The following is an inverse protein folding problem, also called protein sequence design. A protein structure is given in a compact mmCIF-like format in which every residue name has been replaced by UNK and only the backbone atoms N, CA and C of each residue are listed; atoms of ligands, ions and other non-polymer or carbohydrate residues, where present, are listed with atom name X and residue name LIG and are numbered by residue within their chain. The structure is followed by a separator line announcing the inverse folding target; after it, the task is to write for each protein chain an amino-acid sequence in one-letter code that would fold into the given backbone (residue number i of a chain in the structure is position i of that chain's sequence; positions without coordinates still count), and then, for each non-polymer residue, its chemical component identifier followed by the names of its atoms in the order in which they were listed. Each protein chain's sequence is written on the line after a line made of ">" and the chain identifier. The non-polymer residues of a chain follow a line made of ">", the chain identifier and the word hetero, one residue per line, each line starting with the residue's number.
data_IF_711574052464
#
_entry.id   IF_711574052464
#
_cell.length_a   1.000
_cell.length_b   1.000
_cell.length_c   1.000
_cell.angle_alpha   90.00
_cell.angle_beta   90.00
_cell.angle_gamma   90.00
#
_symmetry.space_group_name_H-M   'P 1'
#
loop_
_entity.id
_entity.type
_entity.pdbx_description
1 polymer ?
#
# COMPACT_ATOMS: atom_id res chain seq x y z
N UNK A 1 16.53 -11.64 -15.59
CA UNK A 1 15.53 -10.52 -15.70
C UNK A 1 14.58 -10.47 -14.70
N UNK A 2 14.16 -9.31 -13.85
CA UNK A 2 13.20 -9.60 -12.75
C UNK A 2 12.49 -7.56 -12.84
N UNK A 3 11.03 -7.97 -12.94
CA UNK A 3 10.39 -7.05 -13.08
C UNK A 3 10.25 -6.39 -11.52
N UNK A 4 10.47 -4.77 -11.91
CA UNK A 4 10.19 -4.00 -10.52
C UNK A 4 8.84 -2.83 -10.32
N UNK A 5 8.84 -2.77 -12.14
CA UNK A 5 7.57 -1.56 -11.76
C UNK A 5 6.63 -1.66 -13.20
N UNK A 6 5.33 -1.31 -13.17
CA UNK A 6 4.54 -1.19 -14.44
C UNK A 6 3.38 -0.55 -13.76
N UNK A 7 2.74 0.44 -15.02
CA UNK A 7 1.92 1.12 -14.98
C UNK A 7 1.28 1.33 -16.36
N UNK A 8 -0.41 1.63 -16.54
CA UNK A 8 -0.68 2.12 -17.57
C UNK A 8 -0.29 3.26 -18.36
N UNK A 9 0.13 3.96 -17.55
CA UNK A 9 1.20 5.43 -18.08
C UNK A 9 2.17 4.80 -18.33
N UNK A 10 2.56 5.20 -20.00
CA UNK A 10 3.81 5.17 -20.74
C UNK A 10 4.31 5.99 -20.20
N UNK A 11 4.63 7.31 -19.61
CA UNK A 11 5.43 8.42 -18.96
C UNK A 11 5.86 8.27 -17.63
N UNK A 12 5.22 7.25 -16.88
CA UNK A 12 5.40 6.70 -15.51
C UNK A 12 6.55 6.21 -16.09
N UNK A 13 6.18 4.88 -16.58
CA UNK A 13 7.56 4.19 -17.18
C UNK A 13 8.64 4.83 -17.62
N UNK A 14 8.45 5.55 -18.38
CA UNK A 14 9.68 6.85 -19.31
C UNK A 14 10.53 6.97 -18.06
N UNK A 15 9.76 7.85 -17.01
CA UNK A 15 10.81 8.28 -15.93
C UNK A 15 11.35 7.39 -14.81
N UNK A 16 10.52 6.14 -14.62
CA UNK A 16 11.34 5.26 -14.15
C UNK A 16 12.51 4.87 -14.38
N UNK A 17 12.36 4.06 -16.12
CA UNK A 17 13.50 4.04 -16.59
C UNK A 17 14.62 4.73 -16.73
N UNK A 18 14.30 6.57 -17.35
CA UNK A 18 15.13 7.47 -16.79
C UNK A 18 15.73 7.34 -15.50
N UNK A 19 15.27 7.07 -14.40
CA UNK A 19 15.42 7.64 -13.00
C UNK A 19 16.74 6.24 -13.36
N UNK A 20 16.44 4.88 -13.68
CA UNK A 20 17.26 4.09 -12.95
C UNK A 20 18.52 4.18 -14.06
N UNK A 21 18.32 4.40 -15.01
CA UNK A 21 19.34 4.42 -16.46
C UNK A 21 20.38 5.96 -16.03
N UNK A 22 19.93 6.85 -14.89
CA UNK A 22 21.00 7.85 -14.14
C UNK A 22 21.60 7.13 -13.43
N UNK A 23 21.05 6.48 -12.56
CA UNK A 23 21.95 5.29 -11.57
C UNK A 23 22.69 4.05 -12.00
N UNK A 24 22.92 4.16 -13.40
CA UNK A 24 23.65 3.15 -14.27
C UNK A 24 23.06 1.56 -14.22
N UNK A 25 21.85 1.25 -13.78
CA UNK A 25 20.72 0.61 -13.92
C UNK A 25 20.44 -0.02 -15.15
N UNK A 26 20.71 -1.19 -15.90
CA UNK A 26 20.40 -1.93 -17.06
C UNK A 26 18.90 -2.13 -16.73
N UNK A 27 17.95 -0.98 -17.75
CA UNK A 27 16.27 -1.72 -17.80
C UNK A 27 15.66 -2.04 -19.47
N UNK A 28 15.24 -2.94 -19.30
CA UNK A 28 13.75 -3.25 -20.67
C UNK A 28 12.85 -3.16 -20.15
N UNK A 29 12.06 -3.00 -21.28
CA UNK A 29 11.05 -2.55 -20.99
C UNK A 29 9.96 -3.33 -22.02
N UNK A 30 8.88 -3.95 -22.13
CA UNK A 30 7.62 -5.24 -22.21
C UNK A 30 6.71 -4.52 -22.11
N UNK A 31 5.79 -4.69 -22.98
CA UNK A 31 4.30 -4.04 -23.58
C UNK A 31 3.69 -2.80 -23.62
N UNK A 32 5.34 -1.89 -23.91
CA UNK A 32 5.22 -0.29 -23.83
C UNK A 32 4.47 -0.19 -25.91
N UNK A 33 3.15 0.43 -25.83
CA UNK A 33 2.84 0.73 -26.63
C UNK A 33 3.37 1.58 -27.38
N UNK A 34 4.07 1.72 -28.92
CA UNK A 34 4.23 2.46 -29.88
C UNK A 34 3.58 3.88 -30.10
N UNK A 35 2.17 3.79 -29.60
CA UNK A 35 1.03 5.10 -30.07
C UNK A 35 0.98 5.95 -29.03
N UNK A 36 1.18 7.17 -29.38
CA UNK A 36 1.33 8.01 -28.18
C UNK A 36 -0.09 8.80 -27.92
N UNK A 37 -1.21 7.94 -28.15
CA UNK A 37 -2.58 8.18 -27.62
C UNK A 37 -2.94 8.77 -26.26
N UNK A 38 -3.84 8.98 -26.41
CA UNK A 38 -4.28 9.08 -24.92
C UNK A 38 -4.62 7.82 -24.54
N UNK A 39 -3.41 7.10 -23.60
CA UNK A 39 -3.33 5.53 -23.06
C UNK A 39 -4.39 5.92 -22.07
N UNK A 40 -4.71 6.68 -21.56
CA UNK A 40 -5.77 7.15 -20.11
C UNK A 40 -6.81 6.92 -20.48
N UNK A 41 -7.88 6.05 -20.11
CA UNK A 41 -8.97 6.10 -19.56
C UNK A 41 -9.04 6.20 -18.39
N UNK A 42 -10.25 6.90 -17.76
CA UNK A 42 -10.47 7.21 -16.79
C UNK A 42 -10.38 5.86 -15.84
N UNK A 43 -10.23 6.13 -14.51
CA UNK A 43 -10.77 4.53 -13.67
C UNK A 43 -11.97 4.44 -13.64
N UNK A 44 -12.46 2.88 -14.77
CA UNK A 44 -13.63 2.75 -14.55
C UNK A 44 -13.94 2.01 -13.71
N UNK A 45 -15.03 2.34 -12.72
CA UNK A 45 -15.45 1.36 -11.73
C UNK A 45 -15.89 0.17 -11.90
N UNK A 46 -16.78 -0.27 -13.21
CA UNK A 46 -17.15 -1.41 -13.62
C UNK A 46 -16.47 -2.49 -13.80
N UNK A 47 -15.61 -2.10 -14.09
CA UNK A 47 -14.11 -3.48 -14.54
C UNK A 47 -13.18 -3.06 -14.28
N UNK A 48 -12.34 -3.96 -13.28
CA UNK A 48 -10.88 -3.90 -13.08
C UNK A 48 -10.36 -4.11 -14.17
N UNK A 49 -9.13 -3.20 -14.22
CA UNK A 49 -8.08 -2.78 -15.78
C UNK A 49 -7.40 -3.92 -15.57
N UNK A 50 -7.27 -4.40 -16.93
CA UNK A 50 -6.76 -6.21 -16.95
C UNK A 50 -4.72 -5.23 -16.76
N UNK A 51 -3.98 -5.33 -15.47
CA UNK A 51 -2.67 -5.63 -15.71
C UNK A 51 -1.57 -6.19 -16.38
N UNK A 52 -1.76 -6.74 -16.64
CA UNK A 52 -1.26 -8.11 -17.41
C UNK A 52 -0.41 -7.11 -18.89
N UNK A 53 -0.95 -6.08 -19.51
CA UNK A 53 -1.45 -5.58 -20.76
C UNK A 53 -0.18 -4.12 -20.45
N UNK A 54 -0.40 -3.95 -19.51
CA UNK A 54 0.53 -2.72 -19.24
C UNK A 54 1.56 -2.65 -19.56
N UNK A 55 2.41 -1.36 -19.62
CA UNK A 55 4.16 -1.41 -19.84
C UNK A 55 4.65 -2.02 -18.51
N UNK A 56 5.88 -2.86 -18.72
CA UNK A 56 6.35 -3.02 -17.68
C UNK A 56 7.68 -2.83 -17.78
N UNK A 57 8.57 -2.17 -16.43
CA UNK A 57 10.02 -2.28 -16.23
C UNK A 57 10.58 -3.70 -15.61
N UNK A 58 11.84 -4.23 -16.41
CA UNK A 58 12.65 -5.10 -15.95
C UNK A 58 14.08 -4.75 -15.30
N UNK A 59 14.77 -5.50 -14.60
CA UNK A 59 16.20 -5.05 -14.56
C UNK A 59 16.44 -6.55 -15.31
N UNK A 60 17.59 -5.78 -15.79
CA UNK A 60 18.13 -6.85 -16.97
C UNK A 60 19.42 -7.95 -15.66
N UNK A 61 20.38 -7.21 -15.42
CA UNK A 61 21.11 -8.04 -14.10
C UNK A 61 20.28 -8.03 -12.79
N UNK A 62 20.58 -9.14 -12.64
CA UNK A 62 19.66 -9.81 -11.18
C UNK A 62 20.60 -9.45 -9.89
N UNK A 63 21.84 -8.68 -9.82
CA UNK A 63 22.40 -7.97 -9.09
C UNK A 63 22.23 -6.82 -8.63
N UNK A 64 21.42 -5.61 -9.60
CA UNK A 64 20.87 -4.66 -9.67
C UNK A 64 19.74 -4.54 -8.72
N UNK A 65 19.26 -5.55 -9.02
CA UNK A 65 17.80 -5.54 -8.64
C UNK A 65 17.52 -5.25 -6.92
N UNK A 66 18.13 -5.49 -6.31
CA UNK A 66 18.08 -4.92 -4.37
C UNK A 66 18.31 -3.27 -5.10
N UNK A 67 19.17 -2.94 -5.35
CA UNK A 67 19.39 -1.44 -5.74
C UNK A 67 18.48 -0.56 -6.29
N UNK A 68 17.95 -1.03 -7.21
CA UNK A 68 16.83 -0.78 -8.28
C UNK A 68 15.58 -0.29 -7.22
N UNK A 69 15.18 -1.28 -5.90
CA UNK A 69 13.90 -1.49 -5.49
C UNK A 69 14.46 -0.21 -3.97
N UNK A 70 15.54 -0.48 -4.06
CA UNK A 70 15.98 0.53 -2.78
C UNK A 70 15.68 2.07 -3.54
N UNK A 71 16.20 2.20 -4.39
CA UNK A 71 15.81 3.68 -5.14
C UNK A 71 14.05 4.19 -5.14
N UNK A 72 13.37 3.21 -5.88
CA UNK A 72 12.28 3.58 -5.70
C UNK A 72 11.21 3.25 -4.84
N UNK A 73 12.20 2.93 -3.44
CA UNK A 73 11.27 3.02 -2.12
C UNK A 73 11.11 4.20 -2.07
N UNK A 74 12.73 4.93 -2.53
CA UNK A 74 13.08 6.71 -1.78
C UNK A 74 11.78 7.21 -2.27
N UNK A 75 11.36 7.19 -3.43
CA UNK A 75 10.36 7.49 -4.37
C UNK A 75 9.06 7.48 -3.73
N UNK A 76 8.52 6.41 -2.86
CA UNK A 76 7.63 6.29 -2.22
C UNK A 76 7.00 5.12 -3.37
N UNK A 77 8.02 4.84 -4.13
CA UNK A 77 7.29 3.73 -5.11
C UNK A 77 7.07 2.41 -4.50
N UNK A 78 6.72 1.74 -3.60
CA UNK A 78 6.46 0.23 -3.39
C UNK A 78 6.65 -0.70 -4.65
N UNK A 79 7.92 -1.65 -4.57
CA UNK A 79 8.23 -2.21 -5.57
C UNK A 79 7.60 -3.12 -5.57
N UNK A 80 6.54 -4.35 -6.81
CA UNK A 80 6.04 -5.35 -6.58
C UNK A 80 6.59 -6.28 -6.03
N UNK A 81 5.90 -7.03 -5.45
CA UNK A 81 5.95 -8.20 -4.26
C UNK A 81 5.51 -9.22 -5.17
N UNK A 82 5.97 -10.62 -4.94
CA UNK A 82 4.96 -11.92 -5.46
C UNK A 82 4.02 -11.89 -4.33
N UNK A 83 2.85 -12.02 -4.52
CA UNK A 83 1.78 -12.75 -3.96
C UNK A 83 1.74 -11.58 -2.77
N UNK A 84 1.40 -9.74 -3.67
CA UNK A 84 0.85 -9.48 -3.43
C UNK A 84 0.01 -9.14 -2.83
N UNK A 85 -1.32 -9.47 -3.68
CA UNK A 85 -2.73 -9.42 -3.74
C UNK A 85 -2.86 -10.68 -2.91
N UNK A 86 -2.30 -11.72 -2.73
CA UNK A 86 -2.53 -12.39 -1.48
C UNK A 86 -2.24 -12.45 -0.15
N UNK A 87 -1.19 -11.76 -0.36
CA UNK A 87 -0.94 -10.88 1.26
C UNK A 87 -1.81 -9.69 1.88
N UNK A 88 -2.31 -8.85 0.62
CA UNK A 88 -3.17 -7.98 1.15
C UNK A 88 -4.75 -8.75 1.40
N UNK A 89 -4.51 -9.73 0.85
CA UNK A 89 -6.45 -10.43 1.14
C UNK A 89 -5.98 -11.39 2.44
N UNK A 90 -4.35 -11.88 3.02
CA UNK A 90 -4.65 -12.40 4.02
C UNK A 90 -4.66 -11.30 5.30
N UNK A 91 -3.88 -10.38 4.87
CA UNK A 91 -3.90 -9.11 5.94
C UNK A 91 -5.81 -8.51 6.28
N UNK A 92 -5.82 -8.04 5.32
CA UNK A 92 -7.20 -8.18 5.00
C UNK A 92 -8.63 -8.72 5.52
N UNK A 93 -8.10 -10.45 5.72
CA UNK A 93 -9.11 -11.49 6.27
C UNK A 93 -8.57 -11.49 7.79
N UNK A 94 -7.62 -11.11 8.20
CA UNK A 94 -7.66 -11.08 10.05
C UNK A 94 -8.28 -9.79 10.52
N UNK A 95 -9.02 -9.21 9.34
CA UNK A 95 -9.72 -7.58 9.81
C UNK A 95 -10.92 -7.87 9.38
N UNK A 96 -11.51 -8.76 9.79
CA UNK A 96 -13.02 -8.98 9.36
C UNK A 96 -14.01 -7.84 10.05
N UNK A 97 -14.70 -7.17 9.13
CA UNK A 97 -15.70 -5.96 9.88
C UNK A 97 -16.02 -6.10 10.97
N UNK A 98 -16.37 -7.59 11.66
CA UNK A 98 -17.10 -7.88 13.10
C UNK A 98 -15.81 -7.48 14.08
N UNK A 99 -14.56 -7.89 13.60
CA UNK A 99 -13.80 -7.60 14.89
C UNK A 99 -12.96 -5.90 14.93
N UNK A 100 -12.99 -5.22 13.51
CA UNK A 100 -12.99 -4.34 14.24
C UNK A 100 -14.22 -3.31 14.91
N UNK A 101 -15.43 -3.94 14.53
CA UNK A 101 -16.28 -3.59 15.69
C UNK A 101 -16.09 -4.33 17.29
N UNK A 102 -15.72 -5.56 17.23
CA UNK A 102 -15.34 -5.89 18.38
C UNK A 102 -14.58 -5.06 19.37
N UNK A 103 -13.40 -4.63 18.90
CA UNK A 103 -11.98 -3.89 19.66
C UNK A 103 -12.22 -2.50 19.57
N UNK A 104 -13.15 -1.66 19.05
CA UNK A 104 -14.04 -0.54 19.47
C UNK A 104 -14.72 -0.38 20.48
N UNK A 105 -15.83 -1.43 20.73
CA UNK A 105 -16.57 -1.72 21.68
C UNK A 105 -15.66 -2.35 23.13
N UNK A 106 -14.80 -3.00 23.26
CA UNK A 106 -13.96 -3.23 24.07
C UNK A 106 -13.32 -2.11 24.35
N UNK A 107 -12.69 -1.17 23.72
CA UNK A 107 -12.26 -0.35 24.18
C UNK A 107 -12.78 1.01 24.84
N UNK A 108 -14.16 1.30 24.02
CA UNK A 108 -15.47 2.08 24.73
C UNK A 108 -15.61 1.51 26.27
N UNK A 109 -15.49 0.38 26.31
CA UNK A 109 -15.99 -0.75 27.66
C UNK A 109 -15.21 -0.32 29.10
N UNK A 110 -13.34 -0.32 28.48
CA UNK A 110 -12.69 -0.04 29.18
C UNK A 110 -12.24 1.19 29.49
N UNK A 111 -12.52 1.85 29.04
CA UNK A 111 -12.92 3.37 29.29
C UNK A 111 -13.90 4.10 29.95
N UNK A 112 -15.22 3.54 30.24
CA UNK A 112 -16.01 3.51 30.79
C UNK A 112 -16.00 2.79 32.19
N UNK A 113 -15.65 1.73 32.37
CA UNK A 113 -14.93 1.07 33.34
C UNK A 113 -14.24 2.07 34.10
N UNK A 114 -12.74 2.22 33.60
CA UNK A 114 -12.01 3.49 34.28
C UNK A 114 -12.93 4.44 34.71
N UNK A 115 -13.76 5.49 33.99
CA UNK A 115 -14.54 6.75 34.29
C UNK A 115 -15.12 6.32 35.72
N UNK A 116 -15.80 4.98 35.68
CA UNK A 116 -17.17 4.63 37.03
C UNK A 116 -15.62 4.23 37.79
N UNK A 117 -14.64 3.76 38.04
CA UNK A 117 -13.67 3.37 39.24
C UNK A 117 -13.23 4.49 39.53
N UNK A 118 -13.01 5.77 38.40
CA UNK A 118 -12.07 7.12 39.02
C UNK A 118 -13.25 7.53 39.82
N UNK A 119 -14.59 7.64 39.95
CA UNK A 119 -15.85 8.51 40.16
C UNK A 119 -16.04 7.60 41.43
N UNK A 120 -16.03 6.53 41.29
CA UNK A 120 -16.35 5.90 42.97
C UNK A 120 -15.12 6.06 43.42
N UNK A 121 -13.91 5.97 43.29
CA UNK A 121 -12.42 6.30 44.02
C UNK A 121 -12.55 7.83 44.46
N UNK A 122 -13.05 8.75 43.46
CA UNK A 122 -12.99 10.15 44.23
C UNK A 122 -14.22 10.39 44.90
N UNK A 123 -15.44 9.53 44.74
CA UNK A 123 -16.36 9.74 46.01
C UNK A 123 -15.86 9.35 47.13
N UNK A 124 -15.04 8.02 47.35
CA UNK A 124 -14.45 7.29 48.71
C UNK A 124 -13.37 8.15 49.11
N UNK A 125 -12.74 8.94 48.36
CA UNK A 125 -11.87 9.97 48.89
C UNK A 125 -12.85 11.10 49.28
N UNK A 126 -13.69 11.10 49.34
CA UNK A 126 -14.36 12.89 49.75
C UNK A 126 -14.40 13.56 49.01
N UNK A 127 -14.09 13.81 48.23
CA UNK A 127 -13.41 14.88 47.49
C UNK A 127 -14.73 15.39 46.56
N UNK A 128 -15.76 14.67 46.10
CA UNK A 128 -17.21 14.48 45.65
C UNK A 128 -18.01 13.96 46.53
N UNK A 129 -19.04 15.16 47.44
CA UNK A 129 -20.68 14.49 47.63
C UNK A 129 -21.36 13.93 46.67
N UNK A 130 -21.49 12.55 46.19
CA UNK A 130 -22.92 12.77 45.03
C UNK A 130 -23.55 11.99 46.52
N UNK A 131 -23.93 12.59 47.32
CA UNK A 131 -25.87 12.07 48.30
C UNK A 131 -25.29 12.95 49.70
#
# INVERSE_FOLDING_TARGET
>A
MRQIYTSARNENVDRVVALLRDAGIETSVTNRSNYAGHDYKGPSYATKPNREGWAQVWVVHSEDQARARAMLREIGIEPPTRYAEELEQSRNKERTPTERRSRFVWNIRTVLLIAIGLLLMLNWLGIIKIF
#
